data_IF_810526497108
#
_entry.id   IF_810526497108
#
_cell.length_a   1.000
_cell.length_b   1.000
_cell.length_c   1.000
_cell.angle_alpha   90.00
_cell.angle_beta   90.00
_cell.angle_gamma   90.00
#
_symmetry.space_group_name_H-M   'P 1'
#
loop_
_entity.id
_entity.type
_entity.pdbx_description
1 polymer ?
#
# COMPACT_ATOMS: atom_id res chain seq x y z
N UNK A 1 -8.33 -8.45 18.40
CA UNK A 1 -8.80 -10.19 19.64
C UNK A 1 -9.58 -10.73 18.19
N UNK A 2 -10.26 -10.68 17.73
CA UNK A 2 -10.66 -11.51 16.63
C UNK A 2 -9.99 -12.72 16.15
N UNK A 3 -8.61 -12.47 15.39
CA UNK A 3 -7.88 -13.74 15.02
C UNK A 3 -7.33 -14.58 16.33
N UNK A 4 -6.59 -13.81 17.81
CA UNK A 4 -6.35 -14.94 18.82
C UNK A 4 -7.89 -15.56 18.76
N UNK A 5 -8.79 -15.51 19.35
CA UNK A 5 -9.81 -16.28 20.09
C UNK A 5 -10.44 -17.20 18.93
N UNK A 6 -10.54 -17.02 17.29
CA UNK A 6 -10.46 -17.96 16.56
C UNK A 6 -9.33 -19.05 16.49
N UNK A 7 -8.28 -18.62 16.59
CA UNK A 7 -7.02 -19.80 16.60
C UNK A 7 -7.42 -20.66 18.11
N UNK A 8 -7.62 -19.72 18.97
CA UNK A 8 -7.80 -20.75 20.18
C UNK A 8 -9.01 -21.42 20.41
N UNK A 9 -9.92 -21.25 19.66
CA UNK A 9 -11.40 -22.03 19.53
C UNK A 9 -11.11 -22.96 18.76
N UNK A 10 -10.13 -23.21 17.49
CA UNK A 10 -9.62 -24.54 16.94
C UNK A 10 -8.87 -25.20 17.74
N UNK A 11 -8.14 -24.56 18.77
CA UNK A 11 -7.08 -25.12 19.57
C UNK A 11 -8.41 -26.51 20.76
N UNK A 12 -9.14 -25.46 21.15
CA UNK A 12 -10.09 -25.91 22.36
C UNK A 12 -11.45 -26.71 21.07
N UNK A 13 -11.49 -26.83 19.95
CA UNK A 13 -12.20 -28.39 19.21
C UNK A 13 -11.46 -29.57 19.39
N UNK A 14 -9.67 -29.55 19.00
CA UNK A 14 -9.31 -30.05 19.10
C UNK A 14 -8.62 -30.77 20.05
N UNK A 15 -8.27 -30.17 21.25
CA UNK A 15 -7.97 -30.89 22.49
C UNK A 15 -9.30 -30.23 23.20
N UNK A 16 -10.63 -31.07 23.36
CA UNK A 16 -11.17 -30.79 24.67
C UNK A 16 -11.54 -31.04 26.14
N UNK A 17 -10.68 -29.71 26.64
CA UNK A 17 -10.73 -29.38 28.08
C UNK A 17 -12.14 -29.02 28.29
N UNK A 18 -12.22 -29.10 30.04
CA UNK A 18 -13.58 -28.38 30.44
C UNK A 18 -13.25 -26.81 30.49
N UNK A 19 -14.53 -26.39 30.52
CA UNK A 19 -14.74 -25.02 29.99
C UNK A 19 -14.15 -23.84 31.37
N UNK A 20 -14.37 -24.32 32.72
CA UNK A 20 -13.24 -23.57 33.77
C UNK A 20 -11.37 -23.57 33.11
N UNK A 21 -10.91 -24.73 32.74
CA UNK A 21 -9.73 -24.33 31.97
C UNK A 21 -9.65 -23.80 30.67
N UNK A 22 -10.43 -23.85 30.13
CA UNK A 22 -10.39 -22.83 28.78
C UNK A 22 -10.35 -21.52 29.19
N UNK A 23 -11.63 -21.18 29.91
CA UNK A 23 -11.50 -19.68 30.41
C UNK A 23 -10.36 -19.26 30.92
N UNK A 24 -9.47 -20.05 31.74
CA UNK A 24 -8.52 -19.81 32.43
C UNK A 24 -6.86 -19.82 31.71
N UNK A 25 -7.47 -20.53 30.75
CA UNK A 25 -6.13 -20.87 29.81
C UNK A 25 -6.35 -19.36 28.62
N UNK A 26 -7.62 -19.03 28.25
CA UNK A 26 -7.76 -17.79 27.28
C UNK A 26 -7.53 -16.87 27.64
N UNK A 27 -7.54 -16.46 29.08
CA UNK A 27 -7.60 -14.99 30.08
C UNK A 27 -5.55 -15.14 30.40
N UNK A 28 -5.46 -16.11 30.53
CA UNK A 28 -3.79 -16.37 30.90
C UNK A 28 -3.02 -15.70 29.39
N UNK A 29 -3.49 -16.01 27.93
CA UNK A 29 -2.92 -15.70 27.02
C UNK A 29 -3.62 -14.91 26.17
N UNK A 30 -4.61 -13.91 26.66
CA UNK A 30 -5.21 -12.82 26.33
C UNK A 30 -4.11 -11.86 27.29
N UNK A 31 -3.63 -11.97 28.58
CA UNK A 31 -3.10 -11.26 29.47
C UNK A 31 -1.67 -10.95 29.20
N UNK A 32 -1.11 -12.21 28.87
CA UNK A 32 0.48 -12.10 27.77
C UNK A 32 0.30 -11.44 26.62
N UNK A 33 -0.67 -11.88 26.03
CA UNK A 33 -0.68 -11.13 24.81
C UNK A 33 -0.54 -9.34 24.21
N UNK A 34 -1.56 -8.79 25.21
CA UNK A 34 -1.70 -7.56 25.99
C UNK A 34 -0.77 -7.19 26.35
N UNK A 35 0.17 -7.55 27.31
CA UNK A 35 2.03 -7.42 27.95
C UNK A 35 2.54 -7.27 26.93
N UNK A 36 2.58 -7.98 25.60
CA UNK A 36 3.50 -7.92 24.56
C UNK A 36 3.32 -6.49 23.46
N UNK A 37 2.21 -5.93 23.86
CA UNK A 37 1.91 -4.84 22.84
C UNK A 37 2.27 -3.33 23.83
N UNK A 38 2.51 -4.02 25.24
CA UNK A 38 2.87 -2.83 25.93
C UNK A 38 4.50 -2.70 26.63
N UNK A 39 5.55 -3.53 25.37
CA UNK A 39 6.68 -3.55 25.68
C UNK A 39 7.19 -2.69 24.74
N UNK A 40 7.78 -1.33 24.88
CA UNK A 40 8.28 -0.86 23.82
C UNK A 40 9.38 -1.29 22.61
N UNK A 41 9.18 -0.59 21.46
CA UNK A 41 9.59 -1.34 20.11
C UNK A 41 11.40 -1.20 20.70
N UNK A 42 11.80 -2.80 20.48
CA UNK A 42 13.16 -2.57 20.38
C UNK A 42 14.02 -1.23 19.78
N UNK A 43 14.94 -0.45 20.29
CA UNK A 43 15.36 0.63 20.07
C UNK A 43 16.24 0.38 18.27
N UNK A 44 17.11 -1.03 18.21
CA UNK A 44 16.98 -1.87 16.75
C UNK A 44 16.02 -1.24 16.01
N UNK A 45 14.88 -1.56 16.53
CA UNK A 45 14.39 -1.22 15.31
C UNK A 45 13.14 -0.17 14.72
N UNK A 46 13.75 0.85 16.31
CA UNK A 46 13.06 2.28 15.51
C UNK A 46 14.08 2.65 15.00
N UNK A 47 15.50 2.99 15.44
CA UNK A 47 16.50 3.47 14.85
C UNK A 47 16.63 3.03 13.24
N UNK A 48 16.23 1.46 12.86
CA UNK A 48 16.14 1.16 11.16
C UNK A 48 15.10 1.65 10.61
N UNK A 49 13.89 1.93 11.54
CA UNK A 49 12.73 2.68 10.61
C UNK A 49 13.16 4.53 10.59
N UNK A 50 14.12 4.80 11.57
CA UNK A 50 14.39 6.40 11.38
C UNK A 50 15.21 6.62 10.42
N UNK A 51 16.41 5.42 9.98
CA UNK A 51 17.20 5.20 8.78
C UNK A 51 16.90 5.26 7.67
N UNK A 52 15.85 4.15 7.29
CA UNK A 52 15.19 4.00 6.29
C UNK A 52 14.11 5.17 5.35
N UNK A 53 14.02 5.71 6.94
CA UNK A 53 12.71 7.10 6.05
C UNK A 53 13.77 8.28 5.90
N UNK A 54 15.14 8.44 6.45
CA UNK A 54 15.76 9.43 6.35
C UNK A 54 16.55 8.93 4.60
N UNK A 55 16.87 7.97 4.77
CA UNK A 55 17.70 7.24 2.99
C UNK A 55 16.10 7.61 2.22
N UNK A 56 14.91 7.38 2.33
CA UNK A 56 13.92 7.60 1.33
C UNK A 56 13.81 9.29 1.22
N UNK A 57 14.05 9.83 2.18
CA UNK A 57 13.85 11.09 2.01
C UNK A 57 15.25 11.84 1.38
N UNK A 58 16.06 10.85 1.75
CA UNK A 58 17.31 11.52 0.67
C UNK A 58 17.11 11.40 -0.59
N UNK A 59 16.54 9.89 -1.25
CA UNK A 59 16.87 9.87 -2.33
C UNK A 59 15.39 10.73 -3.34
N UNK A 60 14.07 10.85 -2.34
CA UNK A 60 13.21 12.23 -2.90
C UNK A 60 13.82 13.29 -3.28
N UNK A 61 14.78 13.70 -2.51
CA UNK A 61 15.63 14.94 -2.67
C UNK A 61 16.26 15.16 -4.07
N UNK A 62 17.28 14.44 -3.98
CA UNK A 62 18.26 14.43 -4.97
C UNK A 62 17.61 14.05 -6.53
N UNK A 63 16.24 12.77 -6.05
CA UNK A 63 15.12 13.01 -7.42
C UNK A 63 14.86 14.56 -8.06
N UNK A 64 14.43 15.18 -7.08
CA UNK A 64 13.76 16.10 -7.23
C UNK A 64 14.61 17.73 -7.64
N UNK A 65 15.89 17.70 -7.19
CA UNK A 65 17.09 18.22 -7.84
C UNK A 65 17.29 18.03 -8.96
N UNK A 66 17.76 16.91 -9.65
CA UNK A 66 18.05 16.68 -10.81
C UNK A 66 16.24 16.35 -11.63
N UNK A 67 15.63 16.62 -11.17
CA UNK A 67 14.62 16.67 -12.39
C UNK A 67 14.00 15.25 -12.51
N UNK A 68 14.46 14.10 -11.90
CA UNK A 68 14.43 12.76 -12.06
C UNK A 68 13.04 12.19 -11.67
N UNK A 69 12.36 11.43 -12.06
CA UNK A 69 11.05 10.54 -11.60
C UNK A 69 11.74 9.03 -10.93
N UNK A 70 10.84 8.24 -10.67
CA UNK A 70 11.17 6.42 -10.06
C UNK A 70 9.88 6.35 -10.34
N UNK A 71 9.85 5.59 -11.30
CA UNK A 71 8.60 4.73 -11.36
C UNK A 71 8.46 3.35 -11.78
N UNK A 72 7.53 2.45 -10.74
CA UNK A 72 7.55 0.85 -11.59
C UNK A 72 6.98 1.11 -12.79
N UNK A 73 7.46 0.13 -13.69
CA UNK A 73 7.03 -0.37 -15.32
C UNK A 73 5.86 -1.58 -14.09
N UNK A 74 4.65 -1.38 -15.30
CA UNK A 74 3.54 -2.55 -15.16
C UNK A 74 4.34 -4.27 -16.08
N UNK A 75 5.20 -3.96 -16.49
CA UNK A 75 5.75 -5.45 -16.59
C UNK A 75 6.24 -6.56 -15.91
N UNK A 76 5.82 -7.57 -16.47
CA UNK A 76 6.08 -9.14 -15.97
C UNK A 76 7.35 -8.84 -14.59
N UNK A 77 8.27 -7.96 -14.82
CA UNK A 77 9.38 -8.24 -14.22
C UNK A 77 9.40 -7.02 -13.05
N UNK A 78 8.56 -6.03 -13.13
CA UNK A 78 8.33 -4.97 -12.19
C UNK A 78 9.63 -4.25 -12.32
N UNK A 79 9.89 -3.87 -13.38
CA UNK A 79 11.15 -3.07 -13.57
C UNK A 79 10.90 -1.69 -12.86
N UNK A 80 12.40 -0.77 -12.59
CA UNK A 80 12.17 0.20 -12.04
C UNK A 80 12.91 1.14 -13.63
N UNK A 81 11.94 1.99 -13.57
CA UNK A 81 12.35 3.39 -14.49
C UNK A 81 12.42 4.60 -13.66
N UNK A 82 13.84 4.96 -13.73
CA UNK A 82 14.83 6.17 -13.55
C UNK A 82 14.89 7.27 -14.59
N UNK A 83 14.61 8.57 -14.77
CA UNK A 83 14.54 9.19 -15.81
C UNK A 83 13.94 10.30 -15.63
N UNK A 84 13.85 11.08 -16.90
CA UNK A 84 12.72 12.46 -16.77
C UNK A 84 11.31 11.82 -16.94
N UNK A 85 10.38 12.78 -16.27
CA UNK A 85 8.67 12.48 -16.41
C UNK A 85 8.72 12.69 -17.93
N UNK A 86 9.10 13.65 -18.79
CA UNK A 86 8.97 13.56 -20.49
C UNK A 86 9.23 12.78 -20.79
N UNK A 87 10.47 12.36 -20.52
CA UNK A 87 10.73 10.80 -21.53
C UNK A 87 9.70 9.92 -21.04
N UNK A 88 9.70 9.27 -20.11
CA UNK A 88 8.87 8.33 -19.12
C UNK A 88 7.50 8.57 -19.82
N UNK A 89 6.70 9.70 -19.96
CA UNK A 89 5.46 10.19 -20.80
C UNK A 89 6.07 9.50 -22.10
N UNK A 90 6.54 10.18 -22.51
CA UNK A 90 6.84 9.82 -24.14
C UNK A 90 6.67 8.29 -24.79
N UNK A 91 7.65 7.69 -23.74
CA UNK A 91 7.67 6.01 -23.98
C UNK A 91 6.16 4.90 -23.49
N UNK A 92 5.86 5.82 -22.45
CA UNK A 92 4.10 5.33 -22.09
C UNK A 92 3.10 5.11 -23.12
N UNK A 93 3.54 6.48 -24.54
CA UNK A 93 2.44 6.77 -25.44
C UNK A 93 2.67 5.97 -26.34
N UNK A 94 4.07 5.93 -26.72
CA UNK A 94 4.88 5.07 -27.83
C UNK A 94 4.03 3.43 -27.09
N UNK A 95 4.14 3.04 -26.23
CA UNK A 95 3.70 1.54 -25.58
C UNK A 95 2.54 1.50 -25.77
N UNK A 96 1.70 2.26 -25.62
CA UNK A 96 0.00 2.84 -25.48
C UNK A 96 -0.17 2.56 -27.34
N UNK A 97 0.49 3.57 -27.68
CA UNK A 97 0.44 3.49 -29.35
C UNK A 97 0.17 2.08 -29.94
N UNK A 98 1.42 1.04 -29.55
CA UNK A 98 1.95 -0.10 -30.01
C UNK A 98 1.10 -1.34 -29.57
N UNK A 99 0.74 -1.00 -28.36
CA UNK A 99 -0.05 -2.56 -27.43
C UNK A 99 -1.22 -2.08 -27.30
N UNK A 100 -1.98 -3.88 -27.74
CA UNK A 100 -3.31 -3.86 -27.32
C UNK A 100 -3.77 -4.17 -25.50
N UNK A 101 -3.16 -4.02 -24.70
CA UNK A 101 -2.95 -4.14 -23.44
C UNK A 101 -2.26 -3.16 -22.31
N UNK A 102 -2.98 -2.28 -21.74
CA UNK A 102 -1.85 -1.00 -20.87
C UNK A 102 -2.94 -1.56 -20.03
N UNK A 103 -2.31 -1.48 -18.28
CA UNK A 103 -2.58 -1.55 -17.09
C UNK A 103 -1.81 -0.70 -16.33
N UNK A 104 -1.81 0.75 -15.89
CA UNK A 104 -1.14 1.65 -15.49
C UNK A 104 -1.50 1.63 -13.68
N UNK A 105 -0.33 1.24 -13.12
CA UNK A 105 -0.24 1.00 -11.88
C UNK A 105 0.66 2.34 -11.30
N UNK A 106 -0.37 2.96 -10.32
CA UNK A 106 -0.25 4.62 -9.96
C UNK A 106 1.23 4.87 -9.36
N UNK A 107 1.71 6.13 -9.28
CA UNK A 107 3.07 6.88 -8.21
C UNK A 107 2.87 6.42 -7.24
N UNK A 108 3.73 5.70 -6.62
CA UNK A 108 4.62 6.25 -4.89
C UNK A 108 4.54 7.89 -4.27
N UNK A 109 4.40 8.49 -5.26
CA UNK A 109 5.24 9.71 -4.29
C UNK A 109 3.85 10.37 -4.04
N UNK A 110 2.49 10.58 -4.40
CA UNK A 110 1.61 11.65 -4.26
C UNK A 110 0.41 11.10 -3.14
N UNK A 111 0.42 12.20 -2.28
CA UNK A 111 -0.29 11.42 -0.57
C UNK A 111 -1.74 12.35 -0.91
N UNK A 112 -2.24 12.67 -2.25
CA UNK A 112 -3.37 13.20 -2.51
C UNK A 112 -3.82 12.96 -3.73
N UNK A 113 -3.42 12.42 -4.67
CA UNK A 113 -3.86 12.07 -6.13
C UNK A 113 -5.03 11.63 -6.56
N UNK A 114 -5.74 10.54 -6.16
CA UNK A 114 -6.70 9.61 -6.15
C UNK A 114 -8.11 10.45 -6.05
N UNK A 115 -8.51 11.07 -5.05
CA UNK A 115 -9.51 11.94 -4.80
C UNK A 115 -9.42 13.07 -6.26
N UNK A 116 -8.59 13.71 -6.41
CA UNK A 116 -8.56 14.44 -7.61
C UNK A 116 -8.75 14.25 -8.97
N UNK A 117 -7.90 12.81 -8.66
CA UNK A 117 -8.39 11.99 -10.07
C UNK A 117 -10.25 11.34 -10.25
N UNK A 118 -10.57 11.17 -9.39
CA UNK A 118 -11.38 10.21 -8.86
C UNK A 118 -12.66 11.39 -9.68
N UNK A 119 -12.60 12.95 -8.87
CA UNK A 119 -13.32 13.94 -9.14
C UNK A 119 -12.88 14.48 -10.76
N UNK A 120 -12.07 14.68 -11.19
CA UNK A 120 -11.86 14.84 -12.75
C UNK A 120 -12.43 13.66 -13.81
N UNK A 121 -12.25 12.42 -13.52
CA UNK A 121 -13.13 11.58 -14.27
C UNK A 121 -14.80 11.49 -13.78
N UNK A 122 -14.73 11.88 -12.72
CA UNK A 122 -16.65 12.16 -12.65
C UNK A 122 -16.65 13.31 -13.47
N UNK A 123 -16.53 14.61 -13.85
CA UNK A 123 -16.68 15.74 -14.21
C UNK A 123 -16.58 15.77 -16.09
N UNK A 124 -15.56 14.47 -16.09
CA UNK A 124 -15.41 14.23 -17.59
C UNK A 124 -16.24 13.54 -17.74
N UNK A 125 -16.95 12.21 -17.41
CA UNK A 125 -18.01 11.40 -17.56
C UNK A 125 -19.40 12.40 -17.54
N UNK A 126 -19.63 13.26 -16.50
CA UNK A 126 -20.88 14.62 -16.82
C UNK A 126 -20.84 15.43 -17.86
N UNK A 127 -19.92 15.75 -18.48
CA UNK A 127 -19.40 16.38 -19.71
C UNK A 127 -19.46 15.77 -21.02
N UNK A 128 -19.24 14.23 -20.76
CA UNK A 128 -19.87 13.59 -22.13
C UNK A 128 -21.03 13.50 -22.18
N UNK A 129 -21.98 12.99 -20.61
CA UNK A 129 -23.76 12.70 -20.62
C UNK A 129 -24.39 14.03 -21.08
N UNK A 130 -23.81 14.92 -20.65
CA UNK A 130 -24.43 15.93 -21.17
C UNK A 130 -24.53 16.56 -22.62
N UNK A 131 -23.39 16.35 -23.07
CA UNK A 131 -23.46 16.16 -24.67
C UNK A 131 -24.16 15.16 -25.32
N UNK A 132 -24.21 13.88 -24.67
CA UNK A 132 -25.28 12.88 -25.64
C UNK A 132 -26.82 13.70 -24.99
N UNK A 133 -26.93 13.76 -24.06
CA UNK A 133 -28.63 13.81 -23.42
C UNK A 133 -29.00 15.63 -24.02
N UNK A 134 -27.87 16.17 -25.18
CA UNK A 134 -28.78 17.56 -25.80
C UNK A 134 -28.09 17.51 -27.23
N UNK A 135 -28.50 15.74 -27.99
CA UNK A 135 -28.57 15.46 -29.19
C UNK A 135 -30.22 14.49 -28.65
#
# INVERSE_FOLDING_TARGET
>A
MAPLQRELAKLFIKYPIDLSRQMHFENGIEQLFNKSFLQPIPSVLEERALYEKQLILSIRYQLNKDQLILRRTADEMNTYYLGRLNECNQKSNEYIQNSTYYELIETINEINTEQQQLEEIIQSIDLQLEILYQR
#
